data_IF_106303201575
#
_entry.id   IF_106303201575
#
_cell.length_a   1.000
_cell.length_b   1.000
_cell.length_c   1.000
_cell.angle_alpha   90.00
_cell.angle_beta   90.00
_cell.angle_gamma   90.00
#
_symmetry.space_group_name_H-M   'P 1'
#
loop_
_entity.id
_entity.type
_entity.pdbx_description
1 polymer ?
#
# COMPACT_ATOMS: atom_id res chain seq x y z
N UNK A 1 29.97 -9.40 18.57
CA UNK A 1 29.82 -9.33 16.99
C UNK A 1 28.15 -10.30 17.46
N UNK A 2 27.46 -9.76 16.08
CA UNK A 2 27.09 -9.62 15.32
C UNK A 2 25.98 -8.35 15.00
N UNK A 3 26.72 -7.53 14.29
CA UNK A 3 25.44 -6.60 14.02
C UNK A 3 24.43 -6.80 12.94
N UNK A 4 23.42 -7.15 13.25
CA UNK A 4 22.18 -7.20 12.31
C UNK A 4 22.28 -6.47 11.05
N UNK A 5 22.66 -7.02 10.14
CA UNK A 5 22.63 -6.36 8.52
C UNK A 5 21.22 -6.44 7.97
N UNK A 6 21.24 -4.68 8.23
CA UNK A 6 19.76 -4.15 7.61
C UNK A 6 19.60 -4.32 6.15
N UNK A 7 19.18 -5.44 5.49
CA UNK A 7 19.99 -5.50 3.60
C UNK A 7 19.54 -3.93 3.00
N UNK A 8 20.81 -3.80 3.03
CA UNK A 8 21.03 -2.44 1.98
C UNK A 8 20.48 -2.51 0.77
N UNK A 9 19.30 -2.32 0.13
CA UNK A 9 18.42 -2.18 -1.21
C UNK A 9 19.89 -2.11 -1.98
N UNK A 10 19.65 -3.50 -3.01
CA UNK A 10 20.54 -2.65 -4.17
C UNK A 10 20.51 -1.68 -4.67
N UNK A 11 21.58 -1.29 -5.24
CA UNK A 11 21.84 0.53 -5.71
C UNK A 11 21.64 0.22 -7.08
N UNK A 12 20.09 0.86 -6.96
CA UNK A 12 19.34 1.15 -8.29
C UNK A 12 18.16 0.26 -8.46
N UNK A 13 17.48 -0.73 -7.58
CA UNK A 13 15.93 -0.76 -6.92
C UNK A 13 15.28 0.52 -6.70
N UNK A 14 14.25 1.22 -7.18
CA UNK A 14 13.06 1.74 -7.32
C UNK A 14 12.88 1.92 -5.51
N UNK A 15 12.67 2.96 -4.82
CA UNK A 15 12.31 3.05 -3.35
C UNK A 15 10.73 3.38 -3.30
N UNK A 16 9.87 2.29 -3.16
CA UNK A 16 8.16 2.44 -3.18
C UNK A 16 8.38 3.67 -1.65
N UNK A 17 7.57 5.22 -2.30
CA UNK A 17 7.65 5.97 -0.94
C UNK A 17 5.95 5.66 -0.75
N UNK A 18 5.82 6.55 0.72
CA UNK A 18 4.14 6.72 1.03
C UNK A 18 4.46 8.12 1.37
N UNK A 19 2.94 8.78 2.05
CA UNK A 19 2.78 10.09 2.08
C UNK A 19 3.72 10.49 3.74
N UNK A 20 3.97 11.54 3.59
CA UNK A 20 4.80 11.93 5.12
C UNK A 20 3.18 12.42 5.83
N UNK A 21 2.74 11.56 6.70
CA UNK A 21 1.79 11.44 7.66
C UNK A 21 2.16 12.21 8.93
N UNK A 22 1.16 13.19 9.21
CA UNK A 22 1.45 13.62 10.75
C UNK A 22 -0.17 13.85 11.22
N UNK A 23 -0.24 13.02 12.48
CA UNK A 23 -1.08 12.77 13.44
C UNK A 23 -1.23 14.24 14.06
N UNK A 24 -2.13 14.85 14.13
CA UNK A 24 -2.52 16.58 14.87
C UNK A 24 -3.43 16.65 15.83
N UNK A 25 -3.47 16.55 17.00
CA UNK A 25 -4.65 16.70 18.04
C UNK A 25 -4.57 18.32 18.39
N UNK A 26 -6.28 18.73 18.12
CA UNK A 26 -6.31 19.87 18.51
C UNK A 26 -7.28 20.06 19.18
N UNK A 27 -8.25 20.57 20.04
CA UNK A 27 -8.77 21.27 20.98
C UNK A 27 -10.09 19.56 20.48
N UNK A 28 -9.79 18.16 21.14
CA UNK A 28 -10.80 17.52 21.16
C UNK A 28 -10.83 16.56 19.56
N UNK A 29 -10.23 17.13 18.31
CA UNK A 29 -10.29 16.86 17.51
C UNK A 29 -8.86 15.94 16.96
N UNK A 30 -8.84 14.87 16.34
CA UNK A 30 -7.78 14.36 15.62
C UNK A 30 -7.72 14.19 14.08
N UNK A 31 -6.88 15.48 13.54
CA UNK A 31 -6.68 15.64 12.00
C UNK A 31 -5.48 14.87 11.50
N UNK A 32 -5.71 14.30 10.22
CA UNK A 32 -4.62 13.57 9.83
C UNK A 32 -3.96 14.36 8.50
N UNK A 33 -2.75 14.91 8.63
CA UNK A 33 -2.21 15.52 7.55
C UNK A 33 -1.20 15.17 7.10
N UNK A 34 -1.63 15.12 5.65
CA UNK A 34 -0.88 14.15 4.62
C UNK A 34 -0.18 15.11 3.73
N UNK A 35 0.81 14.81 2.90
CA UNK A 35 2.07 15.30 2.21
C UNK A 35 1.02 15.10 0.78
N UNK A 36 1.23 16.20 -0.35
CA UNK A 36 0.79 15.91 -1.50
C UNK A 36 1.46 14.95 -2.58
N UNK A 37 1.17 14.35 -3.07
CA UNK A 37 1.83 13.56 -4.02
C UNK A 37 1.51 13.67 -5.01
N UNK A 38 2.54 13.58 -6.15
CA UNK A 38 2.50 13.85 -7.44
C UNK A 38 1.71 12.69 -8.31
N UNK A 39 0.56 12.15 -8.33
CA UNK A 39 0.66 11.02 -8.57
C UNK A 39 -1.40 11.55 -9.38
N UNK A 40 -2.10 10.89 -9.42
CA UNK A 40 -3.79 11.66 -10.42
C UNK A 40 -4.49 9.79 -10.56
N UNK A 41 -5.71 9.94 -11.28
CA UNK A 41 -6.63 8.64 -11.40
C UNK A 41 -5.57 7.93 -12.17
N UNK A 42 -4.94 8.69 -13.41
CA UNK A 42 -4.43 8.16 -14.24
C UNK A 42 -2.48 7.51 -14.48
N UNK A 43 -2.46 7.57 -12.91
CA UNK A 43 -1.33 7.61 -12.27
C UNK A 43 -1.24 5.88 -11.25
N UNK A 44 -2.64 5.27 -11.85
CA UNK A 44 -2.34 4.14 -11.12
C UNK A 44 -2.36 3.17 -11.76
N UNK A 45 -1.31 2.18 -11.02
CA UNK A 45 -0.70 1.23 -12.11
C UNK A 45 -0.62 -0.26 -11.15
N UNK A 46 -1.20 -0.42 -9.77
CA UNK A 46 -0.81 -1.45 -8.82
C UNK A 46 -1.87 -1.64 -7.92
N UNK A 47 -3.18 -2.51 -7.73
CA UNK A 47 -4.49 -2.44 -7.40
C UNK A 47 -5.40 -2.05 -7.86
N UNK A 48 -6.89 -1.47 -6.92
CA UNK A 48 -7.66 -1.22 -7.77
C UNK A 48 -8.78 -0.04 -7.07
N UNK A 49 -8.75 1.28 -8.22
CA UNK A 49 -9.83 2.24 -7.35
C UNK A 49 -11.01 2.28 -7.36
N UNK A 50 -11.70 1.16 -7.53
CA UNK A 50 -13.39 0.66 -8.29
C UNK A 50 -13.80 -0.52 -7.68
N UNK A 51 -13.41 -0.78 -6.26
CA UNK A 51 -13.95 -1.60 -5.69
C UNK A 51 -13.48 -3.15 -6.20
N UNK A 52 -12.55 -3.53 -6.92
CA UNK A 52 -12.06 -4.05 -7.75
C UNK A 52 -12.43 -4.70 -9.06
N UNK A 53 -13.42 -3.93 -9.81
CA UNK A 53 -14.01 -3.70 -11.09
C UNK A 53 -12.72 -4.11 -12.02
N UNK A 54 -12.09 -3.09 -11.75
CA UNK A 54 -10.38 -3.04 -12.74
C UNK A 54 -9.39 -3.60 -12.14
N UNK A 55 -8.52 -4.41 -12.11
CA UNK A 55 -7.61 -4.57 -11.37
C UNK A 55 -6.17 -4.07 -11.64
N UNK A 56 -5.37 -3.38 -11.80
CA UNK A 56 -4.12 -3.18 -12.02
C UNK A 56 -2.90 -4.12 -11.66
N UNK A 57 -2.18 -4.40 -12.29
CA UNK A 57 -0.55 -4.82 -11.75
C UNK A 57 0.30 -5.04 -13.40
N UNK A 58 0.17 -3.74 -13.52
CA UNK A 58 0.53 -3.04 -14.90
C UNK A 58 2.38 -2.91 -14.63
N UNK A 59 2.72 -2.47 -13.94
CA UNK A 59 4.19 -1.81 -13.55
C UNK A 59 5.27 -2.94 -12.93
N UNK A 60 5.58 -3.86 -13.86
CA UNK A 60 6.94 -4.99 -13.37
C UNK A 60 7.40 -4.98 -11.97
N UNK A 61 7.89 -3.83 -12.49
CA UNK A 61 8.83 -2.98 -12.05
C UNK A 61 8.36 -3.22 -10.40
N UNK A 62 7.45 -2.35 -9.80
CA UNK A 62 6.79 -1.76 -8.74
C UNK A 62 6.22 -3.35 -8.29
N UNK A 63 5.42 -4.31 -9.10
CA UNK A 63 5.26 -5.76 -8.57
C UNK A 63 6.08 -6.19 -7.77
N UNK A 64 6.77 -6.16 -8.01
CA UNK A 64 8.42 -7.57 -8.03
C UNK A 64 9.21 -6.14 -6.62
N UNK A 65 8.61 -4.97 -6.31
CA UNK A 65 9.21 -4.74 -5.05
C UNK A 65 8.53 -4.68 -4.24
N UNK A 66 6.94 -4.49 -4.58
CA UNK A 66 5.58 -5.05 -3.33
C UNK A 66 6.06 -6.47 -3.00
N UNK A 67 6.11 -7.33 -4.08
CA UNK A 67 6.28 -8.55 -3.66
C UNK A 67 7.79 -8.19 -2.45
N UNK A 68 8.95 -8.21 -2.80
CA UNK A 68 9.88 -8.30 -1.13
C UNK A 68 9.62 -7.74 -0.11
N UNK A 69 9.07 -6.59 -0.42
CA UNK A 69 8.05 -5.55 0.69
C UNK A 69 7.16 -6.64 1.55
N UNK A 70 6.39 -7.23 1.03
CA UNK A 70 4.83 -7.83 1.35
C UNK A 70 5.59 -9.16 1.79
N UNK A 71 6.91 -9.46 1.59
CA UNK A 71 7.60 -10.96 2.16
C UNK A 71 8.27 -10.50 3.87
N UNK A 72 8.97 -9.39 3.99
CA UNK A 72 9.04 -7.98 5.21
C UNK A 72 8.10 -8.48 5.95
N UNK A 73 7.34 -7.99 5.61
CA UNK A 73 5.65 -8.07 6.00
C UNK A 73 4.71 -9.22 6.21
N UNK A 74 5.55 -10.16 5.94
CA UNK A 74 4.50 -11.65 6.29
C UNK A 74 3.20 -11.76 5.65
N UNK A 75 3.30 -11.43 4.54
CA UNK A 75 1.90 -10.91 3.67
C UNK A 75 1.83 -11.81 2.82
N UNK A 76 0.33 -12.88 2.46
CA UNK A 76 0.47 -13.64 1.38
C UNK A 76 0.18 -13.13 0.36
N UNK A 77 0.41 -13.34 -0.57
CA UNK A 77 -0.68 -12.70 -2.50
C UNK A 77 -1.88 -14.00 -1.93
N UNK A 78 -2.67 -12.82 -2.91
CA UNK A 78 -4.10 -13.16 -2.46
C UNK A 78 -4.66 -12.69 -3.92
N UNK A 79 -5.90 -13.94 -4.48
CA UNK A 79 -6.56 -12.90 -5.35
C UNK A 79 -7.32 -11.96 -5.50
N UNK A 80 -7.30 -10.90 -6.42
CA UNK A 80 -8.25 -9.68 -6.00
C UNK A 80 -9.44 -9.16 -7.53
N UNK A 81 -10.07 -8.63 -7.49
CA UNK A 81 -11.02 -8.98 -8.33
C UNK A 81 -12.51 -9.70 -8.63
N UNK A 82 -12.88 -9.26 -9.66
CA UNK A 82 -14.06 -10.39 -10.13
C UNK A 82 -13.70 -10.93 -11.61
N UNK A 83 -14.31 -12.26 -11.69
CA UNK A 83 -14.44 -13.12 -12.93
C UNK A 83 -12.66 -12.80 -13.86
N UNK A 84 -12.73 -12.84 -14.99
CA UNK A 84 -11.80 -12.98 -16.02
C UNK A 84 -10.66 -11.96 -15.56
N UNK A 85 -11.18 -10.41 -14.53
CA UNK A 85 -10.23 -9.51 -14.62
C UNK A 85 -9.14 -9.96 -13.20
N UNK A 86 -9.68 -10.88 -12.62
CA UNK A 86 -8.91 -11.59 -11.34
C UNK A 86 -7.37 -11.38 -11.59
N UNK A 87 -6.63 -10.78 -10.02
CA UNK A 87 -5.53 -10.86 -10.44
C UNK A 87 -4.42 -11.35 -9.43
N UNK A 88 -3.37 -11.84 -8.68
CA UNK A 88 -2.86 -12.11 -8.11
C UNK A 88 -2.01 -11.32 -6.81
N UNK A 89 -2.63 -10.40 -5.90
CA UNK A 89 -1.54 -9.66 -5.91
C UNK A 89 -1.55 -9.98 -4.04
N UNK A 90 0.03 -8.85 -3.92
CA UNK A 90 0.73 -9.23 -2.77
C UNK A 90 0.59 -8.41 -1.60
N UNK A 91 -0.27 -7.28 -2.36
CA UNK A 91 -1.23 -5.94 -1.67
C UNK A 91 -2.54 -5.94 -1.33
N UNK A 92 -2.97 -5.88 -0.31
CA UNK A 92 -4.81 -5.98 -0.26
C UNK A 92 -4.73 -4.98 -1.39
N UNK A 93 -6.21 -5.36 -2.24
CA UNK A 93 -6.58 -5.23 -3.67
C UNK A 93 -7.10 -3.34 -3.60
N UNK A 94 -7.37 -3.53 -2.43
CA UNK A 94 -7.12 -1.75 -2.43
C UNK A 94 -6.15 -0.46 -2.12
N UNK A 95 -5.25 -1.42 -1.49
CA UNK A 95 -3.82 -0.65 -2.06
C UNK A 95 -3.62 -0.21 -3.06
N UNK A 96 -3.30 1.32 -3.61
CA UNK A 96 -2.98 1.52 -4.72
C UNK A 96 -1.49 1.93 -4.74
N UNK A 97 -1.45 2.00 -5.76
CA UNK A 97 0.32 1.30 -6.26
C UNK A 97 0.06 2.80 -7.32
N UNK A 98 1.19 3.79 -7.53
CA UNK A 98 1.21 4.71 -9.05
C UNK A 98 2.55 5.03 -9.21
N UNK A 99 2.54 4.92 -10.54
CA UNK A 99 3.61 5.93 -11.39
C UNK A 99 3.86 7.46 -11.10
N UNK A 100 4.06 7.87 -9.87
CA UNK A 100 3.98 9.31 -10.14
C UNK A 100 4.30 10.28 -11.55
N UNK A 101 4.31 11.52 -11.56
CA UNK A 101 4.49 12.46 -12.92
C UNK A 101 6.01 12.67 -12.50
N UNK A 102 6.78 12.59 -11.43
CA UNK A 102 8.12 12.63 -11.30
C UNK A 102 9.00 11.37 -11.50
N UNK A 103 8.15 10.33 -11.75
CA UNK A 103 9.15 9.08 -12.56
C UNK A 103 9.49 8.41 -11.12
N UNK A 104 8.46 8.85 -9.90
CA UNK A 104 8.71 7.71 -8.59
C UNK A 104 7.88 7.13 -8.16
N UNK A 105 7.67 5.82 -7.71
CA UNK A 105 6.28 4.88 -7.30
C UNK A 105 6.16 5.43 -5.79
N UNK A 106 4.72 5.87 -5.55
CA UNK A 106 4.17 5.83 -4.64
C UNK A 106 3.17 4.65 -4.29
N UNK A 107 2.71 4.44 -2.72
CA UNK A 107 2.10 3.97 -2.36
C UNK A 107 1.34 4.32 -1.24
N UNK A 108 -0.67 4.13 -1.76
CA UNK A 108 -1.72 4.89 -0.56
C UNK A 108 -2.22 4.13 -0.24
N UNK A 109 -3.32 3.73 0.71
CA UNK A 109 -4.71 3.17 1.23
C UNK A 109 -4.12 1.91 1.98
N UNK A 110 -3.13 2.04 2.36
CA UNK A 110 -2.08 0.86 3.27
C UNK A 110 -3.23 0.89 5.02
N UNK A 111 -4.23 0.80 5.38
CA UNK A 111 -4.99 0.98 6.20
C UNK A 111 -5.08 -0.54 6.66
N UNK A 112 -4.90 -1.84 5.24
CA UNK A 112 -5.55 -2.84 6.26
C UNK A 112 -4.30 -3.91 5.37
N UNK A 113 -3.28 -3.24 5.64
CA UNK A 113 -2.19 -3.94 5.57
C UNK A 113 -1.84 -4.96 7.39
N UNK A 114 -2.27 -3.89 7.83
CA UNK A 114 -2.93 -4.59 9.21
C UNK A 114 -3.73 -5.37 9.39
N UNK A 115 -4.32 -6.15 10.56
CA UNK A 115 -5.74 -7.19 11.08
C UNK A 115 -6.68 -5.65 11.50
N UNK A 116 -7.73 -5.78 10.80
CA UNK A 116 -8.61 -4.87 11.75
C UNK A 116 -8.81 -5.04 12.92
N UNK A 117 -9.31 -3.51 13.90
CA UNK A 117 -9.35 -3.29 15.39
C UNK A 117 -10.70 -5.14 15.35
N UNK A 118 -10.90 -5.34 16.77
CA UNK A 118 -11.58 -6.35 16.92
C UNK A 118 -13.05 -5.68 17.09
N UNK A 119 -14.06 -5.78 16.65
CA UNK A 119 -15.16 -5.33 17.01
C UNK A 119 -15.43 -5.26 18.46
N UNK A 120 -15.52 -4.03 19.37
CA UNK A 120 -16.18 -3.82 20.85
C UNK A 120 -16.89 -4.78 21.29
N UNK A 121 -16.33 -5.57 21.95
CA UNK A 121 -18.00 -6.39 22.98
C UNK A 121 -18.99 -5.76 23.13
N UNK A 122 -20.28 -5.59 22.70
CA UNK A 122 -21.57 -5.58 22.85
C UNK A 122 -21.68 -5.85 23.92
N UNK A 123 -21.72 -5.38 25.07
CA UNK A 123 -22.26 -5.59 26.52
C UNK A 123 -23.53 -5.15 26.76
N UNK A 124 -24.35 -6.25 26.64
CA UNK A 124 -25.54 -6.40 26.87
C UNK A 124 -25.96 -5.52 28.76
N UNK A 125 -26.30 -4.62 29.10
CA UNK A 125 -26.78 -4.39 30.09
C UNK A 125 -28.07 -4.71 30.43
#
# INVERSE_FOLDING_TARGET
>A
AAAESASRTEPGSPVVRVPLICLIDYLGYRLIAESFLPISADTLVYGSADVGQTVHDDDPELSAQLGRIARHLNLKPHVTGFGAGQRTLAFPGDAEGHRGTDGRCYMVDLARLLPPEAPAKFVFG
#
